data_IF_998445817055
#
_entry.id   IF_998445817055
#
_cell.length_a   1.000
_cell.length_b   1.000
_cell.length_c   1.000
_cell.angle_alpha   90.00
_cell.angle_beta   90.00
_cell.angle_gamma   90.00
#
_symmetry.space_group_name_H-M   'P 1'
#
loop_
_entity.id
_entity.type
_entity.pdbx_description
1 polymer ?
#
# COMPACT_ATOMS: atom_id res chain seq x y z
N UNK A 1 32.09 -18.17 18.21
CA UNK A 1 31.55 -16.46 18.39
C UNK A 1 32.56 -15.67 17.89
N UNK A 2 32.49 -14.83 16.80
CA UNK A 2 32.36 -13.20 17.24
C UNK A 2 30.71 -12.80 16.88
N UNK A 3 30.29 -12.02 17.57
CA UNK A 3 28.83 -11.46 17.37
C UNK A 3 29.18 -10.42 16.39
N UNK A 4 28.09 -10.44 15.08
CA UNK A 4 27.85 -9.75 14.19
C UNK A 4 26.85 -8.89 14.24
N UNK A 5 27.23 -7.39 15.49
CA UNK A 5 26.26 -6.54 15.59
C UNK A 5 25.36 -6.62 14.41
N UNK A 6 24.54 -6.52 13.31
CA UNK A 6 23.95 -6.37 12.81
C UNK A 6 23.33 -4.61 13.17
N UNK A 7 24.32 -4.30 12.24
CA UNK A 7 23.68 -2.68 12.19
C UNK A 7 22.13 -2.57 11.77
N UNK A 8 21.22 -2.02 12.86
CA UNK A 8 19.65 -1.81 12.87
C UNK A 8 19.69 -0.46 11.78
N UNK A 9 20.05 -0.26 10.85
CA UNK A 9 20.00 0.55 10.25
C UNK A 9 18.39 1.32 10.30
N UNK A 10 17.81 1.84 11.01
CA UNK A 10 16.35 2.28 11.12
C UNK A 10 16.14 3.27 9.87
N UNK A 11 15.56 2.75 8.86
CA UNK A 11 15.19 3.45 7.70
C UNK A 11 14.25 4.55 8.22
N UNK A 12 14.75 5.61 8.19
CA UNK A 12 13.60 6.63 8.73
C UNK A 12 12.89 7.08 7.46
N UNK A 13 11.99 5.63 7.02
CA UNK A 13 10.55 5.82 6.81
C UNK A 13 9.98 7.24 7.52
N UNK A 14 10.04 8.10 6.17
CA UNK A 14 9.65 9.82 6.98
C UNK A 14 7.77 9.56 6.64
N UNK A 15 7.18 8.59 7.78
CA UNK A 15 5.89 8.46 8.25
C UNK A 15 4.82 10.10 7.73
N UNK A 16 5.71 11.36 8.01
CA UNK A 16 5.03 12.29 8.21
C UNK A 16 4.01 12.78 7.54
N UNK A 17 3.44 12.18 6.13
CA UNK A 17 2.75 12.05 5.36
C UNK A 17 1.39 11.68 6.14
N UNK A 18 1.04 12.52 7.40
CA UNK A 18 -0.17 12.97 7.58
C UNK A 18 -1.67 11.68 8.08
N UNK A 19 -1.40 10.25 7.75
CA UNK A 19 -2.26 9.07 7.81
C UNK A 19 -2.41 8.29 9.01
N UNK A 20 -2.84 8.45 10.44
CA UNK A 20 -2.83 8.10 11.58
C UNK A 20 -2.65 6.38 11.31
N UNK A 21 -2.77 5.82 10.52
CA UNK A 21 -3.44 4.39 10.53
C UNK A 21 -2.47 3.55 9.59
N UNK A 22 -1.20 4.22 9.32
CA UNK A 22 -0.57 3.35 8.29
C UNK A 22 -0.49 1.86 9.00
N UNK A 23 -0.93 0.87 8.27
CA UNK A 23 -0.01 -0.46 8.86
C UNK A 23 1.06 -0.49 7.89
N UNK A 24 2.34 -1.22 8.18
CA UNK A 24 3.29 -1.81 7.96
C UNK A 24 3.29 -3.55 7.29
N UNK A 25 3.38 -3.68 6.17
CA UNK A 25 3.56 -4.90 6.24
C UNK A 25 5.32 -5.32 5.38
N UNK A 26 5.76 -6.95 6.06
CA UNK A 26 7.01 -6.99 6.16
C UNK A 26 7.29 -8.57 5.96
N UNK A 27 8.65 -8.84 5.66
CA UNK A 27 8.98 -10.10 5.63
C UNK A 27 10.20 -9.81 6.23
N UNK A 28 10.80 -8.81 6.72
CA UNK A 28 11.98 -8.78 7.16
C UNK A 28 12.66 -7.85 6.47
N UNK A 29 12.99 -7.98 5.66
CA UNK A 29 13.73 -7.34 4.54
C UNK A 29 13.15 -6.48 3.48
N UNK A 30 12.04 -6.92 3.01
CA UNK A 30 10.94 -6.01 2.22
C UNK A 30 10.05 -5.50 2.91
N UNK A 31 9.62 -4.07 2.90
CA UNK A 31 8.79 -3.41 4.27
C UNK A 31 8.14 -2.44 3.14
N UNK A 32 6.50 -2.40 3.49
CA UNK A 32 5.48 -1.75 2.40
C UNK A 32 4.59 -1.19 2.98
N UNK A 33 4.26 0.61 3.06
CA UNK A 33 3.12 1.10 3.85
C UNK A 33 2.15 1.49 2.46
N UNK A 34 0.99 0.71 2.41
CA UNK A 34 0.64 0.34 1.31
C UNK A 34 -0.13 1.73 0.71
N UNK A 35 -0.05 2.27 0.05
CA UNK A 35 -0.20 3.72 -0.89
C UNK A 35 0.77 4.63 -0.37
N UNK A 36 1.75 4.48 -0.06
CA UNK A 36 2.98 5.22 0.61
C UNK A 36 3.76 4.95 0.47
N UNK A 37 4.84 3.92 0.94
CA UNK A 37 6.52 4.12 1.16
C UNK A 37 6.82 2.43 1.11
N UNK A 38 7.57 2.47 0.06
CA UNK A 38 8.31 0.64 -0.16
C UNK A 38 9.99 0.92 0.36
N UNK A 39 10.35 0.14 1.23
CA UNK A 39 11.50 -0.10 1.60
C UNK A 39 12.39 -1.76 0.98
N UNK A 40 13.86 -1.80 1.33
CA UNK A 40 14.07 -3.13 0.57
C UNK A 40 15.52 -2.94 1.57
N UNK A 41 16.27 -4.12 2.55
CA UNK A 41 16.71 -3.73 3.39
C UNK A 41 17.17 -2.32 4.22
N UNK A 42 16.27 -1.68 4.23
CA UNK A 42 15.96 -0.39 5.05
C UNK A 42 16.70 1.16 3.96
N UNK A 43 17.10 0.70 2.81
CA UNK A 43 16.91 1.67 1.50
C UNK A 43 15.67 1.72 1.37
N UNK A 44 14.78 2.94 1.33
CA UNK A 44 13.82 3.47 0.32
C UNK A 44 13.49 3.14 -1.10
N UNK A 45 12.33 2.17 -1.63
CA UNK A 45 12.61 2.30 -2.95
C UNK A 45 11.12 3.14 -3.99
N UNK A 46 10.83 3.78 -2.74
CA UNK A 46 9.76 4.57 -3.48
C UNK A 46 9.76 5.78 -2.38
N UNK A 47 9.53 7.10 -3.08
CA UNK A 47 8.80 8.58 -2.14
C UNK A 47 7.36 8.85 -2.01
N UNK A 48 7.26 8.81 -1.17
CA UNK A 48 5.61 9.05 -0.72
C UNK A 48 4.14 9.09 -1.15
N UNK A 49 4.25 8.42 -2.10
CA UNK A 49 3.09 7.89 -2.78
C UNK A 49 3.14 6.20 -3.41
N UNK A 50 4.19 5.34 -2.95
CA UNK A 50 4.25 3.92 -3.26
C UNK A 50 3.65 3.70 -4.89
N UNK A 51 3.50 2.42 -5.13
CA UNK A 51 2.67 2.15 -6.04
C UNK A 51 1.20 2.61 -5.81
N UNK A 52 0.77 3.09 -6.80
CA UNK A 52 -0.61 3.32 -7.00
C UNK A 52 -1.87 2.74 -8.36
N UNK A 53 -3.02 2.40 -8.12
CA UNK A 53 -3.72 1.67 -8.96
C UNK A 53 -4.84 2.72 -9.21
N UNK A 54 -4.69 3.14 -10.79
CA UNK A 54 -5.91 3.67 -11.10
C UNK A 54 -6.84 3.24 -11.58
N UNK A 55 -8.24 3.54 -11.41
CA UNK A 55 -9.32 3.35 -12.29
C UNK A 55 -9.91 4.04 -12.84
N UNK A 56 -10.28 3.77 -14.40
CA UNK A 56 -10.74 5.02 -15.21
C UNK A 56 -12.18 4.30 -15.32
N UNK A 57 -13.44 5.29 -15.70
CA UNK A 57 -14.96 4.97 -15.94
C UNK A 57 -14.56 5.62 -17.82
N UNK A 58 -14.48 4.45 -18.66
CA UNK A 58 -14.06 5.13 -20.08
C UNK A 58 -15.68 5.74 -20.34
N UNK A 59 -16.87 5.07 -20.27
CA UNK A 59 -18.47 5.61 -20.40
C UNK A 59 -18.09 7.42 -20.25
N UNK A 60 -17.94 7.45 -18.65
CA UNK A 60 -18.44 8.85 -18.05
C UNK A 60 -16.53 9.51 -18.04
N UNK A 61 -15.55 9.13 -18.39
CA UNK A 61 -14.35 10.04 -18.58
C UNK A 61 -13.94 10.52 -17.22
N UNK A 62 -14.43 9.49 -16.18
CA UNK A 62 -13.61 9.66 -14.94
C UNK A 62 -13.05 8.89 -14.41
N UNK A 63 -11.88 9.41 -13.69
CA UNK A 63 -11.55 8.36 -13.20
C UNK A 63 -10.51 8.50 -11.47
N UNK A 64 -10.22 7.45 -10.92
CA UNK A 64 -9.80 7.79 -9.15
C UNK A 64 -8.61 6.86 -8.92
N UNK A 65 -8.28 6.76 -7.73
CA UNK A 65 -7.17 5.52 -7.20
C UNK A 65 -8.07 4.68 -6.67
N UNK A 66 -7.67 3.32 -6.53
CA UNK A 66 -8.26 2.06 -5.08
C UNK A 66 -7.70 3.07 -4.00
N UNK A 67 -6.93 3.28 -3.84
CA UNK A 67 -6.48 4.11 -2.34
C UNK A 67 -6.79 5.18 -2.61
N UNK A 68 -7.38 5.93 -1.10
CA UNK A 68 -7.36 7.31 -1.21
C UNK A 68 -6.79 8.82 -1.77
N UNK A 69 -5.24 7.96 -1.83
CA UNK A 69 -3.94 9.28 -2.49
C UNK A 69 -3.50 8.68 -3.97
N UNK A 70 -3.19 9.48 -4.61
CA UNK A 70 -3.24 10.59 -4.83
C UNK A 70 -4.40 11.88 -5.07
N UNK A 71 -5.46 10.71 -5.87
CA UNK A 71 -6.74 11.90 -6.58
C UNK A 71 -7.77 12.52 -5.10
N UNK A 72 -7.54 11.53 -4.07
CA UNK A 72 -8.69 12.27 -2.87
C UNK A 72 -9.90 12.41 -3.62
N UNK A 73 -10.55 11.55 -4.26
CA UNK A 73 -11.79 11.85 -5.25
C UNK A 73 -12.72 11.30 -3.90
N UNK A 74 -14.01 11.62 -3.35
CA UNK A 74 -15.11 11.04 -2.40
C UNK A 74 -15.48 9.63 -3.22
N UNK A 75 -15.67 8.92 -2.61
CA UNK A 75 -16.26 7.74 -2.90
C UNK A 75 -17.82 6.84 -2.26
N UNK A 76 -18.81 6.47 -2.59
CA UNK A 76 -19.61 6.34 -2.04
C UNK A 76 -19.70 5.31 -0.88
N UNK A 77 -18.74 4.61 -0.87
CA UNK A 77 -18.52 3.68 -0.07
C UNK A 77 -16.31 3.72 0.16
N UNK A 78 -15.57 3.69 0.90
CA UNK A 78 -14.27 3.55 0.92
C UNK A 78 -14.07 2.77 2.45
N UNK A 79 -13.63 1.43 2.40
CA UNK A 79 -13.05 0.88 3.37
C UNK A 79 -11.79 0.30 3.71
N UNK A 80 -11.08 0.60 4.78
CA UNK A 80 -10.42 -0.08 4.98
C UNK A 80 -9.88 -0.91 6.01
N UNK A 81 -9.08 -2.31 5.71
CA UNK A 81 -9.21 -3.45 6.94
C UNK A 81 -7.99 -4.08 6.81
N UNK A 82 -7.52 -4.14 8.04
CA UNK A 82 -6.25 -4.74 8.44
C UNK A 82 -6.33 -5.96 9.28
N UNK A 83 -5.77 -7.00 8.08
CA UNK A 83 -5.37 -8.45 8.84
C UNK A 83 -4.29 -9.08 9.26
N UNK A 84 -3.73 -10.00 10.01
CA UNK A 84 -2.58 -10.29 9.67
C UNK A 84 -1.49 -10.46 8.60
N UNK A 85 -0.47 -10.05 8.36
CA UNK A 85 -0.22 -10.03 6.92
C UNK A 85 -0.83 -9.37 5.42
N UNK A 86 -2.04 -8.90 5.44
CA UNK A 86 -2.72 -8.48 4.43
C UNK A 86 -3.28 -6.81 5.01
N UNK A 87 -3.10 -6.16 3.72
CA UNK A 87 -4.31 -4.92 4.00
C UNK A 87 -5.53 -5.14 3.09
N UNK A 88 -6.71 -4.76 2.96
CA UNK A 88 -7.64 -4.69 2.27
C UNK A 88 -8.56 -3.17 2.14
N UNK A 89 -8.73 -2.84 0.99
CA UNK A 89 -9.19 -1.56 0.15
C UNK A 89 -10.36 -2.16 -0.28
N UNK A 90 -11.06 -1.64 0.04
CA UNK A 90 -13.07 -2.13 -0.58
C UNK A 90 -13.30 -0.53 -1.05
N UNK A 91 -13.77 -0.32 -2.55
CA UNK A 91 -14.08 1.06 -2.63
C UNK A 91 -15.24 1.01 -3.57
N UNK A 92 -16.32 2.13 -3.26
CA UNK A 92 -17.39 1.77 -4.37
C UNK A 92 -17.22 3.43 -5.13
N UNK A 93 -17.25 3.79 -6.63
CA UNK A 93 -17.19 5.20 -7.28
C UNK A 93 -18.32 4.49 -8.19
N UNK A 94 -19.47 5.81 -8.14
CA UNK A 94 -20.42 5.25 -8.91
C UNK A 94 -21.15 4.29 -8.78
N UNK A 95 -20.98 3.29 -9.60
CA UNK A 95 -21.39 1.76 -10.05
C UNK A 95 -20.20 0.94 -10.14
N UNK A 96 -19.12 1.24 -9.91
CA UNK A 96 -18.14 0.60 -9.96
C UNK A 96 -17.19 0.12 -8.62
N UNK A 97 -17.29 -1.46 -8.23
CA UNK A 97 -16.92 -1.41 -6.77
C UNK A 97 -15.58 -2.67 -7.20
N UNK A 98 -14.59 -2.10 -6.33
CA UNK A 98 -13.07 -2.01 -6.20
C UNK A 98 -12.49 -3.03 -4.78
N UNK A 99 -11.87 -3.95 -4.95
CA UNK A 99 -11.40 -4.47 -4.15
C UNK A 99 -9.54 -4.86 -4.40
N UNK A 100 -8.90 -4.22 -3.52
CA UNK A 100 -7.72 -4.41 -3.39
C UNK A 100 -7.34 -5.45 -2.37
N UNK A 101 -6.94 -6.28 -2.39
CA UNK A 101 -5.74 -6.84 -1.32
C UNK A 101 -3.96 -6.88 -1.34
N UNK A 102 -3.50 -6.34 -0.45
CA UNK A 102 -1.94 -5.68 -0.73
C UNK A 102 -1.73 -7.10 0.51
N UNK A 103 -0.32 -7.46 0.30
CA UNK A 103 0.61 -8.28 0.97
C UNK A 103 1.72 -8.40 0.53
N UNK A 104 2.99 -8.68 1.12
CA UNK A 104 4.11 -9.01 1.41
C UNK A 104 4.33 -10.67 1.12
N UNK A 105 5.00 -11.07 0.69
CA UNK A 105 5.69 -12.48 0.03
C UNK A 105 6.35 -12.83 1.35
N UNK A 106 6.10 -14.01 2.21
CA UNK A 106 7.15 -15.02 2.78
C UNK A 106 8.38 -15.07 2.31
N UNK A 107 8.74 -15.25 1.06
CA UNK A 107 9.38 -16.02 0.51
C UNK A 107 10.29 -15.77 -0.29
N UNK A 108 9.64 -14.44 -0.68
CA UNK A 108 10.14 -13.57 -1.77
C UNK A 108 9.95 -11.81 -1.40
N UNK A 109 11.16 -11.12 -1.91
CA UNK A 109 11.09 -9.07 -1.05
C UNK A 109 10.09 -8.64 -2.24
N UNK A 110 8.76 -9.75 -2.15
CA UNK A 110 8.19 -8.62 -2.91
C UNK A 110 6.66 -8.54 -2.57
N UNK A 111 6.15 -7.10 -2.55
CA UNK A 111 4.94 -6.77 -2.48
C UNK A 111 3.73 -7.70 -3.66
N UNK A 112 2.99 -8.49 -3.26
CA UNK A 112 2.00 -9.12 -4.28
C UNK A 112 -0.16 -7.85 -3.79
N UNK A 113 -0.32 -7.78 -5.08
CA UNK A 113 -1.66 -6.75 -4.97
C UNK A 113 -2.75 -7.50 -6.01
N UNK A 114 -3.39 -7.54 -5.38
CA UNK A 114 -4.75 -8.47 -6.39
C UNK A 114 -5.74 -7.83 -5.92
N UNK A 115 -6.37 -7.35 -7.91
CA UNK A 115 -7.48 -6.35 -7.41
C UNK A 115 -8.18 -7.20 -8.31
N UNK A 116 -9.68 -7.16 -7.78
CA UNK A 116 -11.24 -7.49 -8.53
C UNK A 116 -11.68 -5.55 -8.89
N UNK A 117 -12.38 -6.13 -10.10
CA UNK A 117 -13.53 -4.99 -10.16
C UNK A 117 -15.11 -5.61 -10.74
N UNK A 118 -15.67 -5.34 -10.12
CA UNK A 118 -17.42 -5.72 -9.98
C UNK A 118 -18.06 -4.50 -10.71
#
# INVERSE_FOLDING_TARGET
MPGGRRARLRAGLDMSGGDPASHLLSNGRYTVALGSTAAWNGLALTSAAGLVVYVRDLDRGVFWCIGDRPVRRPAHRYEVRYRPGVVTVERLDDEIESRLDGAVARDADAEIRSIVLV
#
